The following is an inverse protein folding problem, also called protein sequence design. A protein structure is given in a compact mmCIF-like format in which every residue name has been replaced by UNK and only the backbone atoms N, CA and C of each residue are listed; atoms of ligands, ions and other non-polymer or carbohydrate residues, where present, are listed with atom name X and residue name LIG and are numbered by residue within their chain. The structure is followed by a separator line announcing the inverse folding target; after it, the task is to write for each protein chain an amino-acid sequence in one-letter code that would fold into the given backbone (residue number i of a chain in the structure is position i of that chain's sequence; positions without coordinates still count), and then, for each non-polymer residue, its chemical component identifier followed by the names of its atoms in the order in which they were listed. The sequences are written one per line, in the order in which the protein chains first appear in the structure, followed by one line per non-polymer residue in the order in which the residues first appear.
data_IF_258755248511
#
_entry.id   IF_258755248511
#
_cell.length_a   1.000
_cell.length_b   1.000
_cell.length_c   1.000
_cell.angle_alpha   90.00
_cell.angle_beta   90.00
_cell.angle_gamma   90.00
#
_symmetry.space_group_name_H-M   'P 1'
#
loop_
_entity.id
_entity.type
_entity.pdbx_description
1 polymer ?
#
# COMPACT_ATOMS: atom_id res chain seq x y z
N UNK A 1 48.02 -16.01 -29.54
CA UNK A 1 47.73 -14.95 -28.92
C UNK A 1 46.11 -15.57 -27.68
N UNK A 2 46.22 -16.70 -27.77
CA UNK A 2 47.05 -17.48 -26.75
C UNK A 2 46.88 -17.01 -25.17
N UNK A 3 46.55 -18.07 -24.36
CA UNK A 3 46.40 -18.15 -23.16
C UNK A 3 45.19 -17.88 -22.12
N UNK A 4 44.79 -18.94 -21.43
CA UNK A 4 45.42 -20.25 -21.03
C UNK A 4 44.29 -20.60 -19.67
N UNK A 5 44.19 -21.85 -19.91
CA UNK A 5 43.97 -23.05 -19.06
C UNK A 5 42.50 -23.13 -17.50
N UNK A 6 42.20 -24.02 -17.74
CA UNK A 6 41.43 -25.27 -16.26
C UNK A 6 42.48 -25.09 -15.27
N UNK A 7 42.14 -25.23 -14.18
CA UNK A 7 42.56 -26.82 -13.14
C UNK A 7 41.42 -25.78 -11.90
N UNK A 8 40.43 -27.26 -11.90
CA UNK A 8 40.45 -28.57 -10.66
C UNK A 8 40.26 -28.88 -9.57
N UNK A 9 39.94 -28.76 -8.69
CA UNK A 9 39.33 -29.38 -7.37
C UNK A 9 40.49 -29.90 -6.06
N UNK A 10 39.47 -29.68 -5.15
CA UNK A 10 39.52 -30.71 -3.79
C UNK A 10 40.68 -30.18 -2.82
N UNK A 11 40.39 -30.53 -1.44
CA UNK A 11 39.45 -31.02 -0.22
C UNK A 11 40.36 -30.98 1.14
N UNK A 12 39.45 -30.66 2.12
CA UNK A 12 39.80 -31.34 3.41
C UNK A 12 40.92 -30.69 4.58
N UNK A 13 40.78 -30.16 5.59
CA UNK A 13 40.59 -30.97 6.97
C UNK A 13 40.38 -29.85 8.65
N UNK A 14 39.66 -30.84 8.78
CA UNK A 14 39.58 -30.61 10.26
C UNK A 14 40.70 -30.19 11.35
N UNK A 15 40.31 -29.44 12.65
CA UNK A 15 40.58 -29.48 13.60
C UNK A 15 39.43 -29.13 14.91
N UNK A 16 38.66 -30.17 15.49
CA UNK A 16 38.26 -30.13 16.41
C UNK A 16 39.01 -29.47 17.66
N UNK A 17 38.65 -29.45 19.10
CA UNK A 17 37.63 -29.39 20.26
C UNK A 17 38.14 -28.06 21.85
N UNK A 18 37.72 -27.61 22.46
CA UNK A 18 37.22 -28.07 23.11
C UNK A 18 36.69 -26.95 24.87
N UNK A 19 35.89 -27.49 25.35
CA UNK A 19 35.24 -26.29 26.30
C UNK A 19 35.64 -26.38 27.93
N UNK A 20 36.11 -25.18 28.86
CA UNK A 20 35.06 -24.99 29.95
C UNK A 20 35.19 -24.15 30.97
N UNK A 21 34.61 -23.28 30.96
CA UNK A 21 33.95 -22.42 32.49
C UNK A 21 34.81 -22.25 33.38
N UNK A 22 34.63 -20.77 33.67
CA UNK A 22 33.80 -20.49 35.28
C UNK A 22 33.74 -18.83 35.35
N UNK A 23 32.77 -18.52 36.75
CA UNK A 23 32.21 -17.84 36.90
C UNK A 23 32.59 -16.17 37.51
N UNK A 24 31.37 -15.45 37.73
CA UNK A 24 31.29 -14.59 38.33
C UNK A 24 32.00 -13.13 38.66
N UNK A 25 31.29 -12.07 39.31
CA UNK A 25 29.93 -11.43 39.61
C UNK A 25 30.13 -10.14 39.28
N UNK A 26 28.83 -9.64 39.05
CA UNK A 26 28.44 -7.98 39.22
C UNK A 26 27.02 -7.79 38.54
N UNK A 27 25.88 -8.01 39.83
CA UNK A 27 24.47 -7.71 39.52
C UNK A 27 24.83 -5.81 39.53
N UNK A 28 23.88 -4.84 38.96
CA UNK A 28 22.53 -4.66 39.77
C UNK A 28 22.11 -3.78 38.60
N UNK A 29 20.40 -3.65 37.92
CA UNK A 29 19.39 -2.92 37.82
C UNK A 29 19.67 -1.71 37.74
N UNK A 30 19.06 -1.29 36.68
CA UNK A 30 18.78 0.45 36.31
C UNK A 30 17.38 -0.08 35.21
N UNK A 31 16.28 0.05 36.48
CA UNK A 31 14.56 0.28 35.98
C UNK A 31 14.30 0.79 37.18
N UNK A 32 13.95 2.32 37.01
CA UNK A 32 13.63 3.00 38.37
C UNK A 32 13.23 4.39 36.65
N UNK A 33 12.06 4.04 36.30
CA UNK A 33 10.94 4.99 34.80
C UNK A 33 10.86 5.71 36.05
N UNK A 34 11.44 7.23 35.65
CA UNK A 34 10.56 8.23 35.69
C UNK A 34 9.20 8.68 36.86
N UNK A 35 9.65 8.98 37.58
CA UNK A 35 8.97 9.79 38.70
C UNK A 35 9.57 11.34 38.96
N UNK A 36 8.97 12.70 38.13
CA UNK A 36 9.13 13.98 38.44
C UNK A 36 8.14 14.71 38.35
N UNK A 37 7.50 15.14 39.10
CA UNK A 37 6.61 15.88 39.50
C UNK A 37 7.24 17.24 38.44
N UNK A 38 5.55 17.50 37.89
CA UNK A 38 5.28 18.81 37.54
C UNK A 38 4.04 19.42 38.45
N UNK A 39 4.24 20.03 39.44
CA UNK A 39 3.52 20.76 40.06
C UNK A 39 3.75 22.22 38.96
N UNK A 40 2.62 22.95 39.41
CA UNK A 40 2.64 24.30 38.39
C UNK A 40 1.54 24.25 37.13
N UNK A 41 0.17 24.38 36.46
CA UNK A 41 -0.17 26.04 36.85
C UNK A 41 -1.81 25.82 37.11
N UNK A 42 -2.30 26.28 38.44
CA UNK A 42 -3.14 26.11 38.64
C UNK A 42 -3.96 27.52 38.27
N UNK A 43 -3.83 28.14 37.18
CA UNK A 43 -4.39 28.89 36.31
C UNK A 43 -4.95 28.35 34.84
N UNK A 44 -5.76 26.85 34.45
CA UNK A 44 -6.26 26.88 33.55
C UNK A 44 -7.40 26.05 33.78
N UNK A 45 -7.92 26.34 34.84
CA UNK A 45 -8.83 25.27 35.50
C UNK A 45 -10.36 26.37 35.15
N UNK A 46 -10.12 27.50 35.20
CA UNK A 46 -11.82 27.72 35.27
C UNK A 46 -12.40 28.26 33.91
N UNK A 47 -11.43 27.91 32.63
CA UNK A 47 -12.63 28.04 31.71
C UNK A 47 -13.21 26.51 31.11
N UNK A 48 -12.73 25.42 32.13
CA UNK A 48 -13.45 24.17 31.75
C UNK A 48 -14.69 23.77 32.38
N UNK A 49 -15.43 24.85 32.84
CA UNK A 49 -16.76 24.59 33.74
C UNK A 49 -17.81 24.61 33.31
N UNK A 50 -18.00 25.38 32.21
CA UNK A 50 -19.59 26.06 31.61
C UNK A 50 -19.89 24.64 30.12
N UNK A 51 -19.39 24.32 30.04
CA UNK A 51 -20.15 23.04 29.12
C UNK A 51 -20.93 22.10 29.56
N UNK A 52 -22.18 22.85 29.35
CA UNK A 52 -23.33 21.85 29.75
C UNK A 52 -22.99 20.28 29.07
N UNK A 53 -23.87 19.29 29.28
CA UNK A 53 -23.69 18.42 28.89
C UNK A 53 -23.61 17.95 27.30
N UNK A 54 -22.61 17.72 26.71
CA UNK A 54 -22.93 17.93 25.76
C UNK A 54 -23.69 16.67 25.03
N UNK A 55 -24.28 16.65 24.75
CA UNK A 55 -25.83 16.04 23.93
C UNK A 55 -25.08 15.26 22.88
N UNK A 56 -24.17 14.42 23.08
CA UNK A 56 -23.53 12.86 22.25
C UNK A 56 -24.60 12.59 21.42
N UNK A 57 -25.10 13.03 20.36
CA UNK A 57 -26.73 12.21 19.89
C UNK A 57 -25.88 11.38 18.95
N UNK A 58 -26.05 10.10 19.70
CA UNK A 58 -25.84 8.54 19.13
C UNK A 58 -26.83 8.50 18.04
N UNK A 59 -25.83 8.40 16.69
CA UNK A 59 -26.67 7.97 15.35
C UNK A 59 -26.69 6.31 15.64
N UNK A 60 -28.00 5.83 15.17
CA UNK A 60 -27.81 4.65 14.56
C UNK A 60 -27.65 4.21 13.22
N UNK A 61 -26.85 3.28 12.55
CA UNK A 61 -26.11 2.76 11.62
C UNK A 61 -27.43 2.89 10.88
N UNK A 62 -27.02 3.84 9.61
CA UNK A 62 -28.17 4.09 9.01
C UNK A 62 -27.77 3.04 7.75
N UNK A 63 -28.55 2.13 7.72
CA UNK A 63 -28.32 0.52 6.74
C UNK A 63 -29.09 1.71 5.39
N UNK A 64 -28.26 1.49 4.36
CA UNK A 64 -28.69 1.35 2.96
C UNK A 64 -28.25 0.86 2.20
N UNK A 65 -28.99 -0.01 1.37
CA UNK A 65 -29.28 -1.11 0.72
C UNK A 65 -28.43 -0.54 -0.73
N UNK A 66 -28.39 0.57 -1.05
CA UNK A 66 -27.91 1.32 -2.35
C UNK A 66 -27.62 2.36 -2.28
N UNK A 67 -26.25 2.92 -3.41
CA UNK A 67 -25.48 4.27 -3.31
C UNK A 67 -27.34 4.90 -3.74
N UNK A 68 -26.64 6.16 -3.42
CA UNK A 68 -27.60 7.75 -3.82
C UNK A 68 -27.18 7.71 -5.10
N UNK A 69 -27.85 8.00 -6.15
CA UNK A 69 -27.89 8.15 -7.81
C UNK A 69 -26.46 8.92 -8.48
N UNK A 70 -26.02 9.84 -7.29
CA UNK A 70 -24.70 10.71 -7.57
C UNK A 70 -23.78 10.13 -7.13
N UNK A 71 -23.58 9.43 -6.41
CA UNK A 71 -22.80 8.44 -5.62
C UNK A 71 -21.91 7.23 -6.43
N UNK A 72 -22.73 6.33 -7.22
CA UNK A 72 -22.34 5.23 -8.24
C UNK A 72 -21.07 5.50 -8.88
N UNK A 73 -20.48 4.15 -8.90
CA UNK A 73 -19.31 4.45 -9.70
C UNK A 73 -19.04 4.04 -10.95
N UNK A 74 -18.42 5.48 -11.47
CA UNK A 74 -18.18 6.04 -12.95
C UNK A 74 -17.08 5.03 -13.29
N UNK A 75 -17.54 4.27 -14.20
CA UNK A 75 -16.02 3.54 -14.94
C UNK A 75 -15.24 4.91 -15.86
N UNK A 76 -16.12 5.46 -16.62
CA UNK A 76 -15.17 6.71 -17.56
C UNK A 76 -14.48 7.37 -16.65
N UNK A 77 -14.98 7.98 -15.23
CA UNK A 77 -14.04 8.87 -14.68
C UNK A 77 -12.76 7.70 -14.05
N UNK A 78 -13.10 6.98 -13.37
CA UNK A 78 -12.08 5.73 -12.93
C UNK A 78 -11.04 5.53 -13.90
N UNK A 79 -11.47 5.36 -15.67
CA UNK A 79 -10.26 5.30 -16.40
C UNK A 79 -10.20 6.38 -17.06
N UNK A 80 -10.25 7.46 -16.91
CA UNK A 80 -9.50 8.69 -16.64
C UNK A 80 -8.12 9.06 -15.76
N UNK A 81 -8.95 8.67 -14.16
CA UNK A 81 -8.04 8.76 -13.19
C UNK A 81 -6.86 7.81 -13.10
N UNK A 82 -7.02 6.26 -13.99
CA UNK A 82 -5.65 5.50 -14.11
C UNK A 82 -5.02 6.29 -15.36
N UNK A 83 -6.02 6.49 -16.53
CA UNK A 83 -4.80 7.20 -17.50
C UNK A 83 -3.80 8.14 -17.27
N UNK A 84 -4.57 9.22 -16.58
CA UNK A 84 -3.78 10.64 -16.19
C UNK A 84 -2.56 9.89 -14.86
N UNK A 85 -2.99 9.03 -14.10
CA UNK A 85 -1.61 8.56 -13.24
C UNK A 85 -0.87 8.09 -13.75
N UNK A 86 -1.31 6.71 -14.80
CA UNK A 86 -0.12 6.29 -15.13
C UNK A 86 0.63 7.03 -16.63
N UNK A 87 0.31 7.71 -17.32
CA UNK A 87 0.99 8.75 -18.25
C UNK A 87 1.72 9.83 -17.67
N UNK A 88 1.21 10.39 -16.33
CA UNK A 88 2.15 11.44 -15.64
C UNK A 88 3.15 10.64 -15.11
N UNK A 89 3.61 9.67 -14.65
CA UNK A 89 4.29 8.56 -14.09
C UNK A 89 5.61 7.97 -14.80
N UNK A 90 5.18 7.74 -15.87
CA UNK A 90 5.19 6.30 -16.95
C UNK A 90 6.06 6.88 -18.10
N UNK A 91 5.07 8.23 -18.95
CA UNK A 91 5.56 8.88 -20.04
C UNK A 91 7.16 9.57 -19.91
N UNK A 92 7.39 8.47 -20.99
CA UNK A 92 9.14 9.02 -21.66
C UNK A 92 10.15 8.27 -20.39
N UNK A 93 9.88 7.58 -20.00
CA UNK A 93 10.50 6.72 -18.79
C UNK A 93 10.56 5.09 -19.76
N UNK A 94 11.53 4.54 -19.78
CA UNK A 94 11.82 3.31 -19.71
C UNK A 94 12.17 1.98 -18.83
N UNK A 95 11.76 0.87 -18.59
CA UNK A 95 11.13 0.04 -17.90
C UNK A 95 12.91 -0.39 -16.90
N UNK A 96 12.74 0.13 -15.90
CA UNK A 96 13.78 -0.10 -14.66
C UNK A 96 13.44 -1.31 -13.87
N UNK A 97 14.38 -2.29 -13.70
CA UNK A 97 13.62 -3.72 -12.75
C UNK A 97 13.88 -3.32 -11.31
N UNK A 98 14.41 -2.49 -11.07
CA UNK A 98 14.63 -2.36 -9.59
C UNK A 98 14.39 -1.07 -9.06
N UNK A 99 13.54 0.17 -10.15
CA UNK A 99 12.45 1.00 -9.44
C UNK A 99 11.07 0.62 -10.32
N UNK A 100 11.07 -0.25 -11.33
CA UNK A 100 9.27 -0.43 -11.43
C UNK A 100 8.91 -0.92 -10.46
N UNK A 101 9.11 -2.14 -9.21
CA UNK A 101 8.19 -2.62 -8.20
C UNK A 101 7.92 -1.23 -7.45
N UNK A 102 8.54 -0.72 -6.63
CA UNK A 102 8.54 0.53 -5.85
C UNK A 102 7.46 0.91 -6.67
N UNK A 103 7.56 1.98 -7.77
CA UNK A 103 6.64 2.46 -8.67
C UNK A 103 5.09 2.14 -8.52
N UNK A 104 5.22 0.70 -9.57
CA UNK A 104 4.04 0.55 -9.23
C UNK A 104 3.09 0.06 -7.86
N UNK A 105 3.46 0.10 -7.04
CA UNK A 105 3.05 -0.30 -5.48
C UNK A 105 2.45 1.62 -5.40
N UNK A 106 3.46 2.40 -5.45
CA UNK A 106 2.67 3.71 -5.43
C UNK A 106 2.00 4.09 -6.67
N UNK A 107 2.04 3.60 -7.76
CA UNK A 107 0.69 4.22 -8.47
C UNK A 107 -0.52 3.29 -8.31
N UNK A 108 -0.65 2.23 -7.78
CA UNK A 108 -1.46 1.44 -7.16
C UNK A 108 -2.66 2.37 -6.09
N UNK A 109 -2.10 2.50 -5.00
CA UNK A 109 -2.36 3.10 -3.96
C UNK A 109 -2.80 4.73 -4.17
N UNK A 110 -1.72 5.66 -5.14
CA UNK A 110 -1.99 6.60 -5.72
C UNK A 110 -3.53 6.56 -6.21
N UNK A 111 -3.45 5.66 -7.39
CA UNK A 111 -5.18 5.19 -8.60
C UNK A 111 -5.90 5.28 -7.36
N UNK A 112 -6.20 4.06 -6.10
CA UNK A 112 -6.63 4.02 -5.62
C UNK A 112 -7.41 4.75 -4.29
N UNK A 113 -6.52 6.02 -3.95
CA UNK A 113 -6.59 7.41 -3.38
C UNK A 113 -7.31 8.42 -4.05
N UNK A 114 -7.44 8.06 -5.18
CA UNK A 114 -7.84 9.75 -6.40
C UNK A 114 -8.93 8.97 -6.77
N UNK A 115 -9.51 7.62 -7.02
CA UNK A 115 -10.72 6.76 -7.43
C UNK A 115 -11.71 7.33 -5.86
N UNK A 116 -11.17 6.89 -4.62
CA UNK A 116 -11.89 7.17 -3.64
C UNK A 116 -12.29 8.24 -3.54
N UNK A 117 -11.23 9.69 -3.76
CA UNK A 117 -11.81 10.78 -3.57
C UNK A 117 -12.87 11.77 -4.68
N UNK A 118 -12.92 10.73 -5.74
CA UNK A 118 -14.18 11.09 -6.49
C UNK A 118 -15.95 11.33 -6.46
N UNK A 119 -15.65 11.19 -5.06
CA UNK A 119 -17.00 11.14 -4.33
C UNK A 119 -17.80 9.70 -4.49
N UNK A 120 -16.85 8.57 -4.32
CA UNK A 120 -17.55 7.76 -4.09
C UNK A 120 -17.83 7.12 -2.39
N UNK A 121 -19.09 6.65 -2.10
CA UNK A 121 -19.08 7.03 -0.14
C UNK A 121 -19.85 5.32 -0.25
N UNK A 122 -19.41 4.46 0.50
CA UNK A 122 -19.51 3.62 1.44
C UNK A 122 -19.26 1.99 0.14
N UNK A 123 -18.13 2.66 -1.00
CA UNK A 123 -17.51 1.44 -1.90
C UNK A 123 -16.13 1.33 -1.10
N UNK A 124 -15.67 -0.17 -1.05
CA UNK A 124 -14.18 -0.98 -1.26
C UNK A 124 -13.56 -0.35 -2.46
N UNK A 125 -12.76 0.04 -2.34
CA UNK A 125 -11.68 0.36 -3.54
C UNK A 125 -10.49 -0.28 -3.53
N UNK A 126 -10.55 -1.25 -4.70
CA UNK A 126 -9.15 -2.19 -4.94
C UNK A 126 -8.57 -1.13 -6.43
N UNK A 127 -7.39 -1.22 -6.17
CA UNK A 127 -6.82 -0.74 -7.16
C UNK A 127 -5.53 -2.01 -7.53
N UNK A 128 -5.43 -2.22 -8.52
CA UNK A 128 -4.29 -3.06 -9.23
C UNK A 128 -3.69 -2.66 -10.48
N UNK A 129 -2.04 -2.21 -10.29
CA UNK A 129 -1.26 -1.94 -11.36
C UNK A 129 -0.42 -3.24 -11.59
N UNK A 130 -0.25 -3.44 -12.92
CA UNK A 130 0.64 -4.20 -13.67
C UNK A 130 1.61 -3.49 -14.34
N UNK A 131 3.00 -3.54 -14.54
CA UNK A 131 3.98 -3.51 -15.63
C UNK A 131 4.80 -4.63 -15.65
N UNK A 132 4.83 -4.45 -17.20
CA UNK A 132 5.43 -5.57 -17.69
C UNK A 132 6.11 -4.88 -18.92
N UNK A 133 7.89 -5.61 -18.65
CA UNK A 133 8.58 -4.95 -19.68
C UNK A 133 8.58 -5.64 -20.75
N UNK A 134 8.25 -5.25 -21.89
CA UNK A 134 8.23 -5.42 -23.55
C UNK A 134 9.50 -6.14 -24.31
N UNK A 135 9.50 -7.88 -24.35
CA UNK A 135 10.20 -7.86 -24.84
C UNK A 135 10.16 -9.21 -26.15
N UNK A 136 9.05 -8.60 -27.14
CA UNK A 136 8.49 -8.85 -27.89
C UNK A 136 7.01 -10.38 -27.55
N UNK A 137 7.01 -10.52 -26.07
CA UNK A 137 6.25 -11.16 -25.42
C UNK A 137 4.83 -11.25 -25.70
N UNK A 138 4.24 -11.54 -25.64
CA UNK A 138 2.50 -11.84 -25.56
C UNK A 138 1.45 -12.04 -23.92
N UNK A 139 1.20 -11.42 -23.47
CA UNK A 139 0.89 -10.94 -22.24
C UNK A 139 -0.73 -10.76 -22.22
N UNK A 140 -1.94 -11.40 -21.41
CA UNK A 140 -3.00 -11.01 -21.33
C UNK A 140 -3.70 -11.48 -19.54
N UNK A 141 -3.96 -9.84 -19.52
CA UNK A 141 -4.63 -9.64 -18.29
C UNK A 141 -6.20 -9.79 -17.83
N UNK A 142 -6.53 -10.54 -17.47
CA UNK A 142 -8.33 -11.42 -17.11
C UNK A 142 -8.48 -11.43 -15.95
N UNK A 143 -9.95 -11.06 -15.35
CA UNK A 143 -10.70 -11.32 -13.99
C UNK A 143 -11.72 -11.53 -14.31
N UNK A 144 -11.79 -12.00 -13.28
CA UNK A 144 -13.42 -12.66 -12.85
C UNK A 144 -13.39 -12.45 -11.50
N UNK A 145 -15.08 -12.00 -11.36
CA UNK A 145 -15.37 -11.37 -9.99
C UNK A 145 -16.91 -12.50 -10.24
N UNK A 146 -17.48 -12.42 -8.66
CA UNK A 146 -18.79 -12.82 -7.92
C UNK A 146 -19.54 -11.86 -7.57
N UNK A 147 -20.18 -10.60 -7.72
CA UNK A 147 -20.41 -9.27 -7.49
C UNK A 147 -21.94 -9.00 -7.19
N UNK A 148 -22.24 -8.17 -7.08
CA UNK A 148 -23.57 -7.64 -7.85
C UNK A 148 -23.50 -6.61 -8.68
N UNK A 149 -24.37 -7.03 -9.67
CA UNK A 149 -24.40 -6.20 -11.24
C UNK A 149 -25.02 -4.62 -10.85
N UNK A 150 -25.36 -4.57 -10.16
CA UNK A 150 -26.34 -2.92 -10.25
C UNK A 150 -25.23 -1.96 -9.55
N UNK A 151 -24.31 -2.45 -8.71
CA UNK A 151 -23.60 -2.05 -7.55
C UNK A 151 -22.15 -1.84 -7.89
N UNK A 152 -21.63 -2.93 -7.91
CA UNK A 152 -20.10 -2.92 -8.32
C UNK A 152 -19.85 -3.44 -10.17
N UNK A 153 -18.85 -2.56 -9.74
CA UNK A 153 -18.14 -2.08 -11.15
C UNK A 153 -16.50 -1.98 -11.28
N UNK A 154 -16.25 -1.99 -12.69
CA UNK A 154 -14.64 -2.05 -12.44
C UNK A 154 -14.30 -1.24 -13.42
N UNK A 155 -13.10 -0.77 -13.53
CA UNK A 155 -11.99 0.17 -14.76
C UNK A 155 -11.30 -0.66 -15.02
N UNK A 156 -10.83 -0.53 -16.40
CA UNK A 156 -9.00 -0.67 -16.99
C UNK A 156 -9.06 -0.41 -17.75
N UNK A 157 -7.44 0.12 -17.42
CA UNK A 157 -6.96 0.96 -18.77
C UNK A 157 -5.50 0.41 -18.68
N UNK A 158 -5.27 0.17 -20.50
CA UNK A 158 -3.42 -0.46 -20.94
C UNK A 158 -2.78 1.10 -20.78
N UNK A 159 -1.45 1.06 -20.65
CA UNK A 159 -0.86 2.21 -20.97
C UNK A 159 0.66 1.67 -21.93
N UNK A 160 0.67 2.13 -22.81
CA UNK A 160 1.89 1.22 -23.66
C UNK A 160 3.28 2.46 -23.54
N UNK A 161 4.18 2.09 -23.01
CA UNK A 161 5.64 2.81 -23.00
C UNK A 161 6.45 2.40 -24.20
N UNK A 162 7.97 2.57 -24.48
CA UNK A 162 8.74 2.72 -24.69
C UNK A 162 9.16 0.88 -24.83
N UNK A 163 9.66 0.45 -23.65
CA UNK A 163 9.85 -0.75 -23.99
C UNK A 163 9.26 -1.72 -22.88
N UNK A 164 7.89 -1.22 -22.02
CA UNK A 164 6.94 -1.84 -21.68
C UNK A 164 5.88 -1.57 -21.50
N UNK A 165 4.65 -2.17 -20.99
CA UNK A 165 3.47 -1.51 -20.99
C UNK A 165 2.72 -1.90 -19.49
N UNK A 166 2.31 -1.63 -18.99
CA UNK A 166 1.73 -1.02 -17.92
C UNK A 166 -0.41 -1.44 -18.16
N UNK A 167 -0.77 -1.97 -17.21
CA UNK A 167 -2.27 -2.20 -16.97
C UNK A 167 -2.82 -1.71 -15.69
N UNK A 168 -3.36 -0.38 -15.43
CA UNK A 168 -4.19 -0.49 -14.42
C UNK A 168 -5.66 -0.71 -14.67
N UNK A 169 -5.78 -1.14 -12.96
CA UNK A 169 -7.28 -1.96 -13.29
C UNK A 169 -7.58 -0.90 -11.84
N UNK A 170 -9.20 -1.21 -11.28
CA UNK A 170 -9.79 -0.72 -10.35
C UNK A 170 -11.32 -1.33 -9.90
N UNK A 171 -11.07 -1.96 -9.21
CA UNK A 171 -12.69 -2.54 -8.76
C UNK A 171 -12.95 -2.10 -7.76
N UNK A 172 -14.49 -1.71 -7.57
CA UNK A 172 -15.24 -1.01 -6.62
C UNK A 172 -16.26 -1.96 -6.62
N UNK A 173 -16.60 -2.21 -5.11
CA UNK A 173 -17.81 -3.00 -4.62
C UNK A 173 -18.16 -2.11 -3.49
N UNK A 174 -20.08 -2.51 -3.81
CA UNK A 174 -20.52 -1.53 -2.91
C UNK A 174 -20.47 -2.21 -1.28
N UNK A 175 -20.04 -1.82 -0.14
CA UNK A 175 -19.37 -2.73 1.10
C UNK A 175 -20.66 -2.39 2.15
N UNK A 176 -22.07 -1.18 2.12
CA UNK A 176 -22.56 -1.09 2.89
C UNK A 176 -23.55 0.05 2.64
#
# INVERSE_FOLDING_TARGET
MDSFKRFVKASNSDKRSEVSDSSSTRKQKLSRFKLKMRMMSSLGMAAALNSGPRNTVTYENTYKTEPDDNRRFSTLKAEQIIYSVLDGYLSGRDYDPKRFPLLCKTLSELIKERVKASGLERYKIVAIVNICENKDQGARVASRCLWDSKFDNHASVVFEGSNFFAVGSVYAVYFD
#
